data_IF_934727262046
#
_entry.id   IF_934727262046
#
_cell.length_a   1.000
_cell.length_b   1.000
_cell.length_c   1.000
_cell.angle_alpha   90.00
_cell.angle_beta   90.00
_cell.angle_gamma   90.00
#
_symmetry.space_group_name_H-M   'P 1'
#
loop_
_entity.id
_entity.type
_entity.pdbx_description
1 polymer ?
#
# COMPACT_ATOMS: atom_id res chain seq x y z
N UNK A 1 2.71 13.79 72.72
CA UNK A 1 3.15 13.40 71.20
C UNK A 1 2.72 12.22 71.16
N UNK A 2 2.09 11.28 71.39
CA UNK A 2 1.41 10.04 70.48
C UNK A 2 -0.30 10.57 70.47
N UNK A 3 -1.10 11.98 70.80
CA UNK A 3 -2.08 12.44 70.62
C UNK A 3 -1.97 13.65 69.34
N UNK A 4 -1.35 13.95 69.11
CA UNK A 4 -0.99 15.00 68.28
C UNK A 4 -0.73 13.98 66.82
N UNK A 5 0.07 13.32 66.57
CA UNK A 5 0.53 12.16 66.25
C UNK A 5 -0.94 11.55 65.31
N UNK A 6 -2.04 10.65 66.28
CA UNK A 6 -3.18 10.29 65.97
C UNK A 6 -4.26 11.34 65.00
N UNK A 7 -3.73 12.59 65.57
CA UNK A 7 -4.71 13.72 64.82
C UNK A 7 -4.10 14.01 63.59
N UNK A 8 -2.55 14.01 63.25
CA UNK A 8 -2.25 14.32 62.23
C UNK A 8 -2.44 12.89 61.07
N UNK A 9 -2.55 11.65 61.29
CA UNK A 9 -2.67 10.52 60.76
C UNK A 9 -4.64 11.01 60.34
N UNK A 10 -5.42 10.86 61.05
CA UNK A 10 -6.61 11.07 61.12
C UNK A 10 -6.95 12.52 59.82
N UNK A 11 -6.47 13.52 60.06
CA UNK A 11 -6.65 14.51 59.03
C UNK A 11 -5.94 14.14 57.68
N UNK A 12 -4.53 13.19 57.53
CA UNK A 12 -4.39 12.83 56.30
C UNK A 12 -5.03 11.67 55.44
N UNK A 13 -5.73 10.44 56.69
CA UNK A 13 -6.66 9.72 56.15
C UNK A 13 -7.92 10.35 55.46
N UNK A 14 -8.39 11.40 56.10
CA UNK A 14 -9.56 12.08 55.83
C UNK A 14 -9.56 12.55 54.44
N UNK A 15 -8.06 14.08 54.05
CA UNK A 15 -7.50 14.28 52.86
C UNK A 15 -7.66 13.31 51.76
N UNK A 16 -6.51 11.96 52.05
CA UNK A 16 -6.79 11.13 50.89
C UNK A 16 -8.40 10.27 50.83
N UNK A 17 -9.32 10.19 51.66
CA UNK A 17 -10.38 10.02 51.10
C UNK A 17 -11.31 10.84 50.67
N UNK A 18 -11.03 12.13 50.43
CA UNK A 18 -11.80 13.38 49.89
C UNK A 18 -11.37 13.10 48.60
N UNK A 19 -9.42 13.56 47.93
CA UNK A 19 -9.26 12.95 46.98
C UNK A 19 -9.79 11.86 46.03
N UNK A 20 -9.92 10.38 47.17
CA UNK A 20 -10.30 9.98 45.79
C UNK A 20 -11.76 9.32 45.81
N UNK A 21 -12.50 10.17 46.42
CA UNK A 21 -13.86 11.01 46.08
C UNK A 21 -14.10 11.65 45.32
N UNK A 22 -13.15 12.75 45.11
CA UNK A 22 -12.79 13.79 44.09
C UNK A 22 -12.63 13.07 43.32
N UNK A 23 -11.50 11.86 42.79
CA UNK A 23 -11.12 11.40 41.44
C UNK A 23 -11.96 10.26 40.83
N UNK A 24 -13.37 9.72 41.80
CA UNK A 24 -13.92 8.92 41.23
C UNK A 24 -15.33 9.64 40.87
N UNK A 25 -15.48 10.79 40.99
CA UNK A 25 -17.06 11.85 41.03
C UNK A 25 -15.81 12.29 39.43
N UNK A 26 -14.70 12.95 39.13
CA UNK A 26 -13.79 13.25 38.16
C UNK A 26 -14.75 11.69 37.09
N UNK A 27 -13.69 10.75 37.37
CA UNK A 27 -14.32 9.96 36.44
C UNK A 27 -15.55 9.07 35.85
N UNK A 28 -16.45 9.68 37.21
CA UNK A 28 -17.92 9.64 36.42
C UNK A 28 -18.53 10.55 35.69
N UNK A 29 -18.12 11.55 35.51
CA UNK A 29 -17.95 13.07 34.89
C UNK A 29 -17.65 12.47 33.60
N UNK A 30 -16.55 12.54 33.00
CA UNK A 30 -15.62 11.66 32.45
C UNK A 30 -16.13 10.93 31.45
N UNK A 31 -16.40 9.86 32.24
CA UNK A 31 -16.97 8.51 31.89
C UNK A 31 -18.29 8.66 30.85
N UNK A 32 -19.49 9.76 31.75
CA UNK A 32 -20.70 9.82 30.74
C UNK A 32 -20.52 10.82 29.75
N UNK A 33 -19.32 11.74 29.59
CA UNK A 33 -19.51 13.47 28.92
C UNK A 33 -19.05 12.60 27.73
N UNK A 34 -17.77 11.99 27.34
CA UNK A 34 -16.88 11.50 26.58
C UNK A 34 -17.58 9.71 26.12
N UNK A 35 -18.50 9.15 27.07
CA UNK A 35 -19.24 8.18 26.20
C UNK A 35 -20.40 9.00 25.22
N UNK A 36 -20.82 10.15 25.82
CA UNK A 36 -21.77 10.37 24.89
C UNK A 36 -21.39 11.45 23.84
N UNK A 37 -19.83 11.75 23.65
CA UNK A 37 -19.13 12.16 22.64
C UNK A 37 -18.79 10.78 21.87
N UNK A 38 -18.56 9.38 21.97
CA UNK A 38 -18.05 8.40 21.30
C UNK A 38 -19.75 8.15 20.62
N UNK A 39 -20.44 8.15 21.41
CA UNK A 39 -22.33 7.55 20.79
C UNK A 39 -22.44 8.16 20.20
N UNK A 40 -22.25 10.14 20.34
CA UNK A 40 -22.33 10.75 19.22
C UNK A 40 -21.73 10.71 17.90
N UNK A 41 -20.28 10.46 17.86
CA UNK A 41 -19.78 10.16 16.53
C UNK A 41 -20.33 8.97 15.59
N UNK A 42 -20.07 7.63 16.44
CA UNK A 42 -20.77 6.44 16.27
C UNK A 42 -21.97 6.72 14.92
N UNK A 43 -23.25 7.38 15.77
CA UNK A 43 -24.16 7.94 14.59
C UNK A 43 -24.00 8.94 13.74
N UNK A 44 -23.36 9.58 13.91
CA UNK A 44 -23.07 10.34 12.90
C UNK A 44 -22.56 9.69 11.90
N UNK A 45 -21.36 8.73 11.66
CA UNK A 45 -20.83 7.76 10.98
C UNK A 45 -21.91 7.15 10.03
N UNK A 46 -22.61 6.34 10.81
CA UNK A 46 -23.44 5.62 10.52
C UNK A 46 -25.06 6.60 9.56
N UNK A 47 -25.35 7.83 9.97
CA UNK A 47 -26.04 8.72 9.52
C UNK A 47 -25.21 9.21 8.23
N UNK A 48 -24.22 9.28 7.97
CA UNK A 48 -23.22 9.21 6.59
C UNK A 48 -23.77 8.14 5.46
N UNK A 49 -23.78 7.32 5.93
CA UNK A 49 -24.22 5.74 5.06
C UNK A 49 -22.87 5.22 5.26
N UNK A 50 -22.14 5.49 5.97
CA UNK A 50 -20.36 4.93 5.61
C UNK A 50 -20.78 3.50 6.93
N UNK A 51 -20.20 2.46 5.71
CA UNK A 51 -20.13 1.17 6.13
C UNK A 51 -19.46 0.95 7.80
N UNK A 52 -20.07 0.29 8.55
CA UNK A 52 -19.76 -0.06 10.07
C UNK A 52 -19.77 -1.66 10.50
N UNK A 53 -19.78 -2.69 9.47
CA UNK A 53 -19.64 -3.38 9.86
C UNK A 53 -18.72 -4.45 8.37
N UNK A 54 -18.00 -5.75 8.64
CA UNK A 54 -17.05 -5.99 7.70
C UNK A 54 -17.89 -6.93 6.43
N UNK A 55 -19.01 -7.16 6.72
CA UNK A 55 -19.70 -7.66 5.56
C UNK A 55 -20.33 -6.28 4.70
N UNK A 56 -20.40 -5.42 4.83
CA UNK A 56 -20.56 -3.87 3.96
C UNK A 56 -19.78 -3.71 3.06
N UNK A 57 -18.12 -3.95 3.93
CA UNK A 57 -17.16 -3.83 2.64
C UNK A 57 -16.50 -4.95 1.70
N UNK A 58 -17.02 -6.16 2.11
CA UNK A 58 -16.47 -7.54 1.66
C UNK A 58 -16.67 -7.75 -0.05
N UNK A 59 -15.88 -7.58 -0.50
CA UNK A 59 -16.02 -7.92 -1.89
C UNK A 59 -16.93 -9.03 -2.24
N UNK A 60 -18.08 -8.95 -3.44
CA UNK A 60 -18.92 -10.10 -3.83
C UNK A 60 -17.64 -11.69 -4.05
N UNK A 61 -18.15 -12.71 -3.48
CA UNK A 61 -17.56 -13.55 -4.01
C UNK A 61 -17.93 -13.79 -5.68
N UNK A 62 -16.97 -14.67 -6.39
CA UNK A 62 -16.64 -14.66 -7.61
C UNK A 62 -17.06 -16.35 -7.63
N UNK A 63 -17.77 -16.56 -9.07
CA UNK A 63 -18.00 -18.33 -9.44
C UNK A 63 -16.21 -18.92 -9.62
N UNK A 64 -16.11 -20.27 -9.05
CA UNK A 64 -14.76 -20.49 -8.98
C UNK A 64 -14.13 -20.87 -10.83
N UNK A 65 -14.65 -20.85 -11.53
CA UNK A 65 -14.72 -21.10 -13.10
C UNK A 65 -14.30 -19.91 -13.83
N UNK A 66 -14.51 -18.54 -13.23
CA UNK A 66 -14.98 -17.21 -13.67
C UNK A 66 -13.09 -16.20 -12.29
N UNK A 67 -13.20 -17.01 -11.84
CA UNK A 67 -12.06 -16.58 -10.80
C UNK A 67 -10.87 -16.76 -10.93
N UNK A 68 -9.78 -15.86 -10.75
CA UNK A 68 -8.67 -15.65 -10.95
C UNK A 68 -7.53 -16.51 -10.11
N UNK A 69 -8.38 -16.28 -8.66
CA UNK A 69 -7.67 -16.95 -7.28
C UNK A 69 -7.45 -18.39 -7.43
N UNK A 70 -8.22 -18.95 -8.38
CA UNK A 70 -7.90 -20.37 -8.36
C UNK A 70 -6.93 -21.53 -9.06
N UNK A 71 -6.90 -20.11 -10.16
CA UNK A 71 -5.40 -19.99 -10.87
C UNK A 71 -4.24 -20.10 -10.18
N UNK A 72 -4.37 -18.52 -9.37
CA UNK A 72 -3.22 -18.46 -8.54
C UNK A 72 -2.64 -19.31 -7.82
N UNK A 73 -3.88 -19.81 -6.81
CA UNK A 73 -3.78 -20.97 -5.83
C UNK A 73 -3.04 -22.15 -6.33
N UNK A 74 -2.98 -22.39 -7.66
CA UNK A 74 -2.46 -23.88 -8.57
C UNK A 74 -0.59 -23.31 -8.31
N UNK A 75 -0.38 -21.59 -9.05
CA UNK A 75 1.00 -21.36 -8.94
C UNK A 75 1.36 -21.40 -8.07
N UNK A 76 0.49 -21.08 -6.75
CA UNK A 76 1.38 -20.47 -5.40
C UNK A 76 1.75 -22.19 -4.85
N UNK A 77 1.08 -23.10 -5.39
CA UNK A 77 0.78 -24.35 -4.85
C UNK A 77 2.38 -24.64 -5.55
N UNK A 78 2.60 -24.71 -7.17
CA UNK A 78 3.50 -25.41 -7.63
C UNK A 78 4.95 -24.69 -7.44
N UNK A 79 4.69 -22.78 -6.80
CA UNK A 79 6.23 -21.94 -6.27
C UNK A 79 6.54 -22.93 -4.89
N UNK A 80 5.43 -23.47 -4.44
CA UNK A 80 5.90 -23.57 -3.02
C UNK A 80 5.87 -25.23 -2.70
N UNK A 81 5.73 -26.07 -3.87
CA UNK A 81 5.93 -27.76 -3.55
C UNK A 81 7.47 -27.39 -3.59
N UNK A 82 8.31 -28.39 -2.76
CA UNK A 82 9.78 -28.69 -3.12
C UNK A 82 10.23 -30.37 -3.57
N UNK A 83 10.92 -30.30 -3.45
CA UNK A 83 11.36 -31.60 -4.43
C UNK A 83 10.71 -32.35 -3.03
N UNK A 84 9.48 -33.26 -3.89
CA UNK A 84 8.84 -33.97 -2.55
C UNK A 84 7.69 -33.82 -2.39
N UNK A 85 6.89 -32.41 -2.84
CA UNK A 85 5.71 -32.28 -2.76
C UNK A 85 4.95 -31.42 -1.61
N UNK A 86 5.83 -31.56 -0.57
CA UNK A 86 5.45 -30.53 0.75
C UNK A 86 5.73 -29.06 0.98
N UNK A 87 4.70 -28.39 1.29
CA UNK A 87 4.01 -26.75 0.69
C UNK A 87 4.91 -26.08 1.68
N UNK A 88 5.93 -25.03 1.27
CA UNK A 88 6.37 -23.87 1.77
C UNK A 88 6.23 -23.43 3.02
N UNK A 89 6.36 -23.58 4.46
CA UNK A 89 5.80 -22.41 5.33
C UNK A 89 7.29 -21.71 5.61
N UNK A 90 6.79 -21.01 5.88
CA UNK A 90 7.64 -19.26 6.22
C UNK A 90 8.50 -19.84 7.77
N UNK A 91 9.76 -19.31 8.04
CA UNK A 91 10.59 -19.46 8.93
C UNK A 91 10.64 -20.48 9.52
N UNK A 92 10.80 -21.70 9.18
CA UNK A 92 10.95 -23.38 9.97
C UNK A 92 11.86 -23.76 8.94
N UNK A 93 12.06 -23.51 7.52
CA UNK A 93 13.16 -24.49 7.03
C UNK A 93 14.27 -23.17 5.67
N UNK A 94 13.34 -22.36 5.71
CA UNK A 94 14.53 -21.09 4.55
C UNK A 94 14.34 -21.95 3.52
N UNK A 95 12.90 -22.63 2.57
CA UNK A 95 13.13 -23.06 1.45
C UNK A 95 13.98 -23.77 1.54
N UNK A 96 15.24 -24.75 2.08
CA UNK A 96 15.89 -25.43 1.66
C UNK A 96 15.47 -26.42 0.87
N UNK A 97 15.99 -26.63 0.05
CA UNK A 97 15.33 -27.55 -1.04
C UNK A 97 14.69 -27.27 -2.48
N UNK A 98 14.06 -26.16 -2.82
CA UNK A 98 12.92 -25.96 -3.34
C UNK A 98 13.56 -25.06 -4.35
N UNK A 99 14.03 -25.45 -5.37
CA UNK A 99 14.46 -24.87 -6.59
C UNK A 99 14.42 -23.54 -7.56
N UNK A 100 12.78 -23.34 -6.97
CA UNK A 100 12.28 -22.06 -7.63
C UNK A 100 12.10 -21.08 -6.72
N UNK A 101 11.79 -21.51 -5.12
CA UNK A 101 11.59 -20.44 -4.34
C UNK A 101 12.91 -19.92 -3.91
N UNK A 102 14.31 -20.83 -3.86
CA UNK A 102 15.38 -19.99 -3.72
C UNK A 102 15.83 -19.42 -4.81
N UNK A 103 15.43 -19.32 -6.30
CA UNK A 103 15.61 -18.53 -7.40
C UNK A 103 14.82 -17.65 -6.83
N UNK A 104 13.67 -17.16 -6.60
CA UNK A 104 12.91 -16.24 -6.41
C UNK A 104 13.63 -15.04 -5.15
N UNK A 105 13.99 -16.02 -4.24
CA UNK A 105 14.64 -15.51 -3.29
C UNK A 105 15.81 -14.49 -3.32
N UNK A 106 16.64 -15.06 -4.56
CA UNK A 106 18.05 -14.71 -5.11
C UNK A 106 17.64 -13.71 -6.25
N UNK A 107 16.39 -13.33 -7.05
CA UNK A 107 15.77 -13.03 -8.21
C UNK A 107 15.53 -11.51 -7.27
N UNK A 108 14.75 -11.97 -6.53
CA UNK A 108 14.04 -10.35 -5.50
C UNK A 108 15.37 -9.61 -5.13
N UNK A 109 16.63 -9.94 -5.33
CA UNK A 109 17.84 -8.59 -4.92
C UNK A 109 18.24 -8.30 -6.21
N UNK A 110 18.12 -9.06 -7.59
CA UNK A 110 18.39 -8.68 -8.61
C UNK A 110 17.69 -8.31 -10.39
N UNK A 111 16.93 -7.51 -10.24
CA UNK A 111 16.17 -6.89 -11.28
C UNK A 111 17.00 -6.17 -11.98
N UNK A 112 18.53 -5.78 -11.59
CA UNK A 112 19.55 -5.78 -12.00
C UNK A 112 20.49 -6.51 -12.98
N UNK A 113 20.18 -7.09 -14.05
CA UNK A 113 21.09 -8.26 -14.13
C UNK A 113 22.42 -7.87 -14.77
N UNK A 114 22.72 -6.33 -14.76
CA UNK A 114 24.95 -6.19 -14.87
C UNK A 114 25.02 -6.71 -13.24
N UNK A 115 24.14 -6.66 -12.42
CA UNK A 115 24.62 -7.33 -10.88
C UNK A 115 24.67 -8.36 -11.00
N UNK A 116 24.27 -9.30 -11.86
CA UNK A 116 24.12 -11.24 -11.84
C UNK A 116 26.30 -11.42 -11.82
N UNK A 117 26.02 -12.69 -10.77
CA UNK A 117 27.47 -13.40 -10.81
C UNK A 117 27.61 -14.57 -12.38
N UNK A 118 28.60 -14.59 -13.24
CA UNK A 118 29.07 -15.44 -13.88
C UNK A 118 27.66 -17.05 -13.62
N UNK A 119 27.89 -17.13 -12.33
CA UNK A 119 26.83 -18.54 -11.87
C UNK A 119 25.20 -17.98 -12.44
N UNK A 120 25.14 -17.08 -11.56
CA UNK A 120 23.63 -16.33 -12.07
C UNK A 120 23.37 -16.44 -13.23
N UNK A 121 24.23 -15.81 -14.54
CA UNK A 121 24.10 -15.76 -15.93
C UNK A 121 23.89 -17.10 -16.38
N UNK A 122 24.28 -18.47 -16.28
CA UNK A 122 24.73 -19.60 -16.46
C UNK A 122 23.07 -20.36 -15.45
N UNK A 123 22.82 -20.37 -14.41
CA UNK A 123 21.70 -21.04 -13.99
C UNK A 123 20.48 -20.47 -14.56
N UNK A 124 20.64 -19.36 -14.26
CA UNK A 124 18.68 -18.64 -13.79
C UNK A 124 18.07 -18.62 -15.55
N UNK A 125 18.61 -18.18 -16.89
CA UNK A 125 18.27 -18.76 -18.00
C UNK A 125 17.46 -20.30 -17.88
N UNK A 126 18.46 -21.33 -17.63
CA UNK A 126 18.08 -22.40 -17.47
C UNK A 126 16.69 -23.03 -16.45
N UNK A 127 16.63 -22.20 -15.56
CA UNK A 127 15.53 -22.26 -14.39
C UNK A 127 13.94 -22.08 -15.22
N UNK A 128 14.71 -20.20 -15.76
CA UNK A 128 13.10 -19.48 -16.05
C UNK A 128 12.59 -20.52 -17.48
N UNK A 129 13.55 -21.30 -17.92
CA UNK A 129 13.22 -22.16 -19.51
C UNK A 129 12.61 -23.60 -18.69
N UNK A 130 12.29 -23.86 -17.61
CA UNK A 130 12.44 -25.20 -16.89
C UNK A 130 10.82 -25.40 -17.42
N UNK A 131 10.44 -26.40 -18.05
CA UNK A 131 8.98 -27.19 -17.59
C UNK A 131 8.29 -26.75 -16.49
N UNK A 132 8.68 -27.00 -15.31
CA UNK A 132 7.97 -26.36 -14.45
C UNK A 132 7.37 -24.81 -14.41
N UNK A 133 8.53 -24.11 -14.24
CA UNK A 133 8.47 -22.54 -15.03
C UNK A 133 7.53 -22.19 -15.98
N UNK A 134 7.50 -22.71 -17.30
CA UNK A 134 6.43 -22.89 -18.34
C UNK A 134 4.88 -23.21 -18.06
N UNK A 135 4.96 -23.99 -17.11
CA UNK A 135 3.71 -24.78 -16.92
C UNK A 135 3.26 -23.19 -15.56
N UNK A 136 4.02 -22.39 -15.01
CA UNK A 136 3.80 -21.59 -14.16
C UNK A 136 3.48 -20.26 -14.44
N UNK A 137 3.88 -20.15 -16.28
CA UNK A 137 3.71 -19.01 -16.72
C UNK A 137 2.06 -18.94 -17.54
N UNK A 138 2.55 -20.52 -18.12
CA UNK A 138 1.11 -20.56 -18.78
C UNK A 138 -0.21 -20.13 -17.56
N UNK A 139 -0.24 -20.38 -16.76
CA UNK A 139 -1.41 -20.56 -15.38
C UNK A 139 -1.47 -19.43 -15.20
N UNK A 140 -0.34 -18.39 -15.06
CA UNK A 140 -0.27 -17.03 -14.81
C UNK A 140 -0.95 -16.24 -15.81
N UNK A 141 -0.48 -16.38 -17.40
CA UNK A 141 -0.89 -15.57 -18.18
C UNK A 141 -2.50 -16.52 -18.26
N UNK A 142 -3.33 -17.49 -18.01
CA UNK A 142 -4.64 -17.70 -18.00
C UNK A 142 -5.02 -17.02 -16.84
N UNK A 143 -4.51 -17.01 -15.86
CA UNK A 143 -5.05 -16.34 -14.58
C UNK A 143 -5.75 -14.85 -14.65
N UNK A 144 -4.20 -14.16 -15.48
CA UNK A 144 -4.48 -12.81 -15.87
C UNK A 144 -5.16 -12.41 -16.72
N UNK A 145 -6.04 -13.25 -17.58
CA UNK A 145 -7.28 -12.65 -18.81
C UNK A 145 -8.51 -13.18 -17.94
N UNK A 146 -8.83 -13.74 -16.97
CA UNK A 146 -9.85 -13.58 -16.11
C UNK A 146 -10.54 -12.21 -15.55
N UNK A 147 -11.69 -11.56 -15.67
CA UNK A 147 -11.87 -10.29 -15.35
C UNK A 147 -11.95 -10.30 -13.83
N UNK A 148 -12.28 -10.92 -13.05
CA UNK A 148 -12.19 -10.46 -11.44
C UNK A 148 -11.61 -11.98 -10.33
N UNK A 149 -10.81 -11.87 -9.38
CA UNK A 149 -9.99 -12.09 -8.28
C UNK A 149 -10.64 -11.76 -7.26
N UNK A 150 -11.27 -13.40 -6.64
CA UNK A 150 -11.49 -13.03 -5.14
C UNK A 150 -10.90 -14.15 -4.21
N UNK A 151 -9.79 -13.86 -3.23
CA UNK A 151 -9.18 -14.98 -2.52
C UNK A 151 -9.98 -15.56 -1.26
N UNK A 152 -10.86 -15.05 -1.58
CA UNK A 152 -12.08 -15.31 -0.37
C UNK A 152 -11.54 -15.48 1.03
N UNK A 153 -10.73 -14.10 1.29
CA UNK A 153 -10.49 -14.03 2.69
C UNK A 153 -11.21 -14.19 3.36
N UNK A 154 -11.10 -13.97 4.79
CA UNK A 154 -11.47 -14.59 5.92
C UNK A 154 -11.64 -12.71 6.89
N UNK A 155 -12.53 -12.17 6.18
CA UNK A 155 -12.46 -10.94 6.97
C UNK A 155 -13.07 -10.69 8.02
N UNK A 156 -13.68 -11.71 8.92
CA UNK A 156 -14.49 -11.40 10.17
C UNK A 156 -13.38 -11.52 11.58
N UNK A 157 -11.67 -12.46 10.54
CA UNK A 157 -10.73 -12.80 11.41
C UNK A 157 -9.85 -11.16 12.06
N UNK A 158 -10.49 -10.32 11.48
CA UNK A 158 -10.08 -8.96 11.91
C UNK A 158 -8.35 -9.00 11.78
N UNK A 159 -7.62 -8.68 12.64
CA UNK A 159 -6.24 -8.58 12.60
C UNK A 159 -5.80 -10.06 12.35
N UNK A 160 -6.28 -11.10 13.11
CA UNK A 160 -5.95 -12.09 12.61
C UNK A 160 -5.82 -12.65 11.79
N UNK A 161 -6.58 -12.42 10.36
CA UNK A 161 -6.89 -12.61 9.13
C UNK A 161 -5.25 -12.83 8.67
N UNK A 162 -5.32 -14.03 7.49
CA UNK A 162 -4.08 -14.63 6.70
C UNK A 162 -4.28 -13.71 5.44
N UNK A 163 -2.99 -13.16 5.45
CA UNK A 163 -2.98 -12.81 3.87
C UNK A 163 -1.89 -13.20 3.09
N UNK A 164 -1.30 -14.35 3.38
CA UNK A 164 -0.35 -15.50 2.75
C UNK A 164 -0.31 -15.37 0.93
N UNK A 165 -1.24 -14.85 0.55
CA UNK A 165 -1.37 -14.56 -0.68
C UNK A 165 -0.81 -13.70 -1.61
N UNK A 166 -0.46 -12.56 -0.42
CA UNK A 166 0.16 -11.22 -0.98
C UNK A 166 1.39 -11.40 -1.41
N UNK A 167 2.32 -12.32 -0.31
CA UNK A 167 3.73 -12.57 -0.53
C UNK A 167 3.83 -13.62 -1.47
N UNK A 168 2.92 -14.52 -2.05
CA UNK A 168 3.49 -14.94 -3.74
C UNK A 168 2.88 -14.33 -4.72
N UNK A 169 1.97 -13.23 -4.44
CA UNK A 169 1.90 -12.57 -5.58
C UNK A 169 3.21 -11.54 -6.39
N UNK A 170 3.56 -11.36 -5.11
CA UNK A 170 4.91 -10.52 -5.08
C UNK A 170 5.86 -11.17 -5.48
N UNK A 171 5.94 -12.36 -5.21
CA UNK A 171 6.87 -13.16 -5.89
C UNK A 171 6.85 -14.13 -7.01
N UNK A 172 5.44 -14.54 -7.54
CA UNK A 172 5.01 -14.51 -8.80
C UNK A 172 4.95 -12.69 -9.88
N UNK A 173 5.11 -11.82 -9.52
CA UNK A 173 5.48 -10.32 -9.88
C UNK A 173 6.98 -10.82 -10.28
N UNK A 174 7.70 -10.92 -9.38
CA UNK A 174 9.68 -10.66 -9.33
C UNK A 174 9.87 -12.03 -10.46
N UNK A 175 9.14 -13.03 -10.52
CA UNK A 175 9.70 -14.11 -11.92
C UNK A 175 8.98 -13.56 -13.10
N UNK A 176 8.02 -13.00 -13.06
CA UNK A 176 7.61 -12.31 -14.33
C UNK A 176 8.51 -11.40 -14.87
N UNK A 177 8.95 -10.67 -13.82
CA UNK A 177 9.82 -9.73 -13.91
C UNK A 177 11.35 -9.76 -14.48
N UNK A 178 11.65 -10.82 -14.08
CA UNK A 178 13.05 -11.54 -14.38
C UNK A 178 12.85 -12.20 -16.15
N UNK A 179 11.62 -12.63 -16.34
CA UNK A 179 11.34 -13.19 -17.74
C UNK A 179 11.05 -12.04 -18.58
N UNK A 180 10.54 -10.91 -18.28
CA UNK A 180 10.79 -9.70 -19.37
C UNK A 180 12.22 -9.28 -19.40
N UNK A 181 13.15 -9.00 -18.46
CA UNK A 181 14.41 -8.73 -18.96
C UNK A 181 14.85 -9.37 -19.86
N UNK A 182 14.97 -11.55 -19.62
CA UNK A 182 15.82 -12.13 -20.28
C UNK A 182 14.90 -12.26 -21.90
N UNK A 183 13.90 -11.67 -21.69
CA UNK A 183 13.03 -12.11 -23.19
C UNK A 183 13.36 -10.25 -23.85
N UNK A 184 13.64 -9.78 -23.26
CA UNK A 184 14.48 -7.78 -23.40
C UNK A 184 15.79 -8.50 -24.26
N UNK A 185 16.72 -8.96 -23.70
CA UNK A 185 18.55 -8.95 -23.71
C UNK A 185 18.32 -9.92 -24.86
N UNK A 186 17.54 -11.16 -24.92
CA UNK A 186 17.48 -11.81 -26.34
C UNK A 186 16.17 -10.94 -27.70
N UNK A 187 16.57 -9.73 -27.47
CA UNK A 187 15.67 -8.55 -28.77
C UNK A 187 14.53 -9.16 -29.06
N UNK A 188 13.73 -10.33 -27.63
CA UNK A 188 12.45 -10.08 -28.21
C UNK A 188 11.46 -9.04 -26.74
N UNK A 189 11.58 -8.00 -27.79
CA UNK A 189 10.87 -6.54 -27.02
C UNK A 189 9.24 -7.05 -26.98
N UNK A 190 8.60 -7.40 -27.90
CA UNK A 190 7.05 -7.68 -28.54
C UNK A 190 6.70 -8.50 -26.73
N UNK A 191 7.30 -9.63 -26.86
CA UNK A 191 7.24 -10.71 -25.80
C UNK A 191 7.39 -10.36 -24.04
N UNK A 192 8.54 -9.38 -24.21
CA UNK A 192 8.99 -8.58 -22.99
C UNK A 192 7.22 -7.91 -22.34
N UNK A 193 6.59 -7.23 -23.33
CA UNK A 193 5.81 -6.38 -23.38
C UNK A 193 4.26 -7.25 -23.30
N UNK A 194 4.09 -8.63 -23.92
CA UNK A 194 2.95 -9.62 -23.58
C UNK A 194 3.30 -9.87 -22.16
N UNK A 195 4.61 -10.14 -21.11
CA UNK A 195 4.74 -10.56 -19.94
C UNK A 195 4.40 -9.27 -18.91
N UNK A 196 4.72 -8.15 -19.24
CA UNK A 196 4.68 -6.69 -18.74
C UNK A 196 3.24 -6.69 -18.54
N UNK A 197 2.05 -6.97 -19.62
CA UNK A 197 0.43 -7.14 -19.37
C UNK A 197 0.24 -7.93 -18.63
N UNK A 198 0.48 -9.07 -18.53
CA UNK A 198 0.20 -9.99 -17.95
C UNK A 198 0.76 -9.71 -16.27
N UNK A 199 1.84 -9.32 -15.65
CA UNK A 199 1.98 -8.65 -14.49
C UNK A 199 1.18 -7.76 -13.92
N UNK A 200 0.74 -6.65 -15.12
CA UNK A 200 -0.38 -5.74 -14.86
C UNK A 200 -0.99 -5.57 -14.46
N UNK A 201 -1.99 -7.22 -15.77
CA UNK A 201 -3.43 -7.57 -15.02
C UNK A 201 -3.48 -8.55 -13.37
N UNK A 202 -1.90 -9.36 -13.02
CA UNK A 202 -2.16 -9.70 -11.89
C UNK A 202 -2.42 -8.94 -10.85
N UNK A 203 -1.68 -7.61 -10.89
CA UNK A 203 -1.61 -6.39 -9.87
C UNK A 203 -2.85 -5.66 -9.23
N UNK A 204 -3.35 -5.49 -10.69
CA UNK A 204 -4.99 -4.70 -10.77
C UNK A 204 -6.06 -6.21 -9.93
N UNK A 205 -5.92 -7.57 -10.59
CA UNK A 205 -6.68 -8.19 -9.61
C UNK A 205 -6.67 -7.84 -7.58
N UNK A 206 -6.14 -7.35 -7.24
CA UNK A 206 -5.92 -6.85 -5.77
C UNK A 206 -6.41 -5.49 -5.66
N UNK A 207 -7.09 -4.51 -6.57
CA UNK A 207 -7.57 -3.67 -6.61
C UNK A 207 -8.79 -3.87 -5.81
N UNK A 208 -10.18 -4.60 -5.54
CA UNK A 208 -10.99 -4.96 -5.12
C UNK A 208 -11.35 -5.40 -3.86
N UNK A 209 -9.49 -5.82 -3.31
CA UNK A 209 -9.14 -6.37 -1.88
C UNK A 209 -9.43 -5.01 -0.89
N UNK A 210 -10.55 -4.69 0.23
CA UNK A 210 -10.68 -3.52 1.01
C UNK A 210 -9.03 -3.68 2.10
N UNK A 211 -8.17 -4.45 1.60
CA UNK A 211 -6.84 -4.50 3.10
C UNK A 211 -6.25 -3.83 1.90
N UNK A 212 -5.95 -2.72 3.40
CA UNK A 212 -4.81 -1.50 3.07
C UNK A 212 -3.07 -2.10 2.51
N UNK A 213 -2.85 -3.43 3.70
CA UNK A 213 -1.41 -3.84 3.02
C UNK A 213 -1.39 -4.31 1.56
N UNK A 214 -2.80 -4.47 1.20
CA UNK A 214 -2.78 -5.70 0.03
C UNK A 214 -2.81 -4.11 -0.92
N UNK A 215 -2.80 -3.25 -0.77
CA UNK A 215 -3.09 -2.09 -1.74
C UNK A 215 -1.29 -1.11 -1.58
N UNK A 216 -0.90 -1.37 -0.33
CA UNK A 216 0.64 -0.81 -1.06
C UNK A 216 1.91 -1.92 -1.19
N UNK A 217 0.75 -3.07 -0.99
CA UNK A 217 1.88 -4.24 -2.17
C UNK A 217 1.13 -3.96 -3.45
N UNK A 218 0.39 -3.40 -3.75
CA UNK A 218 -0.16 -3.16 -5.41
C UNK A 218 0.92 -2.14 -5.18
N UNK A 219 0.76 -0.94 -4.84
CA UNK A 219 1.77 -0.18 -5.04
C UNK A 219 3.31 -0.38 -5.89
N UNK A 220 3.75 -0.89 -4.57
CA UNK A 220 5.09 -1.42 -4.88
C UNK A 220 5.60 -2.85 -6.24
N UNK A 221 4.42 -3.69 -6.42
CA UNK A 221 4.84 -4.34 -7.71
C UNK A 221 4.90 -3.45 -8.83
N UNK A 222 3.25 -2.27 -8.92
CA UNK A 222 2.98 -1.51 -10.14
C UNK A 222 4.39 -0.79 -10.27
N UNK A 223 5.14 -0.44 -8.99
CA UNK A 223 6.91 0.35 -8.76
C UNK A 223 7.89 -0.56 -9.67
N UNK A 224 8.43 -1.71 -9.24
CA UNK A 224 8.92 -2.54 -10.08
C UNK A 224 8.19 -3.18 -11.64
N UNK A 225 6.68 -3.38 -12.00
CA UNK A 225 6.69 -2.96 -13.25
C UNK A 225 7.31 -1.95 -14.22
N UNK A 226 6.64 -0.72 -14.06
CA UNK A 226 7.30 0.85 -14.15
C UNK A 226 8.97 1.16 -14.29
N UNK A 227 9.67 0.54 -13.59
CA UNK A 227 10.75 0.44 -13.34
C UNK A 227 11.36 -0.63 -14.97
N UNK A 228 10.95 -1.93 -14.91
CA UNK A 228 11.06 -2.94 -15.89
C UNK A 228 10.70 -2.40 -17.09
N UNK A 229 9.11 -1.59 -17.44
CA UNK A 229 9.11 -0.82 -18.43
C UNK A 229 10.28 0.05 -19.28
N UNK A 230 10.60 1.23 -18.00
CA UNK A 230 11.76 1.92 -18.57
C UNK A 230 12.97 1.45 -18.77
N UNK A 231 13.49 0.60 -17.95
CA UNK A 231 14.73 -0.28 -18.59
C UNK A 231 14.37 -0.57 -19.78
N UNK A 232 13.20 -0.99 -20.53
CA UNK A 232 13.57 -1.54 -22.20
C UNK A 232 12.87 -0.77 -23.19
N UNK A 233 12.80 0.38 -22.89
CA UNK A 233 12.63 1.62 -23.70
C UNK A 233 13.39 1.86 -24.96
N UNK A 234 14.82 1.71 -24.06
CA UNK A 234 16.02 2.37 -24.98
C UNK A 234 16.34 1.22 -26.01
N UNK A 235 15.25 0.33 -26.20
CA UNK A 235 15.84 -0.86 -27.00
C UNK A 235 14.95 -0.33 -28.32
N UNK A 236 15.82 -0.39 -29.95
CA UNK A 236 15.67 -0.37 -30.78
C UNK A 236 13.97 -1.65 -31.00
N UNK A 237 12.93 -1.36 -32.00
CA UNK A 237 12.04 -2.07 -32.59
C UNK A 237 11.05 -1.78 -31.17
N UNK A 238 10.50 -1.40 -30.40
CA UNK A 238 9.07 -1.13 -29.77
C UNK A 238 7.69 -1.54 -30.35
N UNK A 239 7.55 -2.49 -29.99
CA UNK A 239 5.72 -2.91 -31.11
C UNK A 239 5.08 -1.88 -30.76
N UNK A 240 4.10 -0.91 -31.23
CA UNK A 240 3.36 -0.21 -31.15
C UNK A 240 2.19 -0.65 -30.64
N UNK A 241 1.59 -1.39 -31.00
CA UNK A 241 0.15 -2.30 -30.81
C UNK A 241 0.37 -2.49 -29.00
N UNK A 242 1.68 -2.56 -28.82
CA UNK A 242 1.83 -3.88 -27.66
C UNK A 242 1.77 -2.55 -26.52
N UNK A 243 3.17 -1.81 -26.92
CA UNK A 243 3.06 -0.72 -25.84
C UNK A 243 1.40 -0.16 -25.73
N UNK A 244 0.76 0.40 -26.45
CA UNK A 244 -1.10 0.67 -26.89
C UNK A 244 -1.68 -0.27 -25.46
N UNK A 245 -1.43 -1.35 -25.44
CA UNK A 245 -2.06 -2.54 -24.74
C UNK A 245 -1.62 -2.14 -23.37
N UNK A 246 -0.27 -1.89 -22.92
CA UNK A 246 0.03 -1.81 -21.90
C UNK A 246 -0.21 0.10 -21.54
N UNK A 247 -0.57 0.80 -21.99
CA UNK A 247 -1.12 1.99 -21.71
C UNK A 247 -2.67 1.68 -21.56
N UNK A 248 -3.26 1.31 -22.12
CA UNK A 248 -4.62 1.03 -22.13
C UNK A 248 -4.86 -0.26 -20.67
N UNK A 249 -4.09 -0.60 -19.95
CA UNK A 249 -3.87 -1.16 -18.72
C UNK A 249 -3.48 -0.52 -17.56
N UNK A 250 -2.56 0.45 -17.90
CA UNK A 250 -2.27 1.46 -16.75
C UNK A 250 -2.71 2.05 -16.49
N UNK A 251 -3.85 2.97 -16.84
CA UNK A 251 -4.84 3.78 -16.41
C UNK A 251 -5.82 2.84 -15.05
N UNK A 252 -6.37 1.38 -15.53
CA UNK A 252 -7.06 1.19 -14.36
C UNK A 252 -6.27 0.51 -13.00
N UNK A 253 -4.70 1.36 -13.21
CA UNK A 253 -4.09 1.18 -11.78
C UNK A 253 -4.50 2.71 -11.29
N UNK A 254 -5.22 3.62 -11.53
CA UNK A 254 -5.20 4.88 -10.82
C UNK A 254 -6.28 5.27 -10.16
N UNK A 255 -6.43 6.01 -9.54
CA UNK A 255 -7.17 6.35 -8.44
C UNK A 255 -6.75 6.27 -6.97
N UNK A 256 -7.85 6.80 -6.40
CA UNK A 256 -8.18 6.41 -4.98
C UNK A 256 -8.83 5.47 -4.11
N UNK A 257 -9.87 5.07 -4.71
CA UNK A 257 -10.70 4.35 -4.35
C UNK A 257 -10.43 3.17 -3.60
N UNK A 258 -9.79 2.49 -3.94
CA UNK A 258 -9.08 1.19 -3.36
C UNK A 258 -8.44 1.42 -2.19
N UNK A 259 -8.10 2.50 -2.22
CA UNK A 259 -7.12 3.34 -0.46
C UNK A 259 -8.38 3.60 0.12
N UNK A 260 -9.35 4.47 -0.12
CA UNK A 260 -10.70 4.82 0.38
C UNK A 260 -11.25 3.88 1.09
N UNK A 261 -11.56 2.77 0.73
CA UNK A 261 -12.01 1.33 0.96
C UNK A 261 -10.92 0.28 2.11
N UNK A 262 -9.91 0.57 2.05
CA UNK A 262 -8.74 -0.23 2.69
C UNK A 262 -9.06 1.06 3.97
N UNK A 263 -9.05 2.36 4.08
CA UNK A 263 -9.24 2.77 5.18
C UNK A 263 -10.23 2.97 5.98
N UNK A 264 -11.59 2.31 5.08
CA UNK A 264 -12.85 2.23 5.91
C UNK A 264 -12.62 0.60 6.47
N UNK A 265 -12.20 -0.01 5.88
CA UNK A 265 -11.99 -1.43 6.75
C UNK A 265 -10.99 -0.76 7.97
N UNK A 266 -10.09 -0.12 8.31
CA UNK A 266 -8.84 -0.08 8.99
C UNK A 266 -9.84 0.60 10.37
N UNK A 267 -10.69 1.43 10.04
CA UNK A 267 -11.74 2.05 10.68
C UNK A 267 -12.74 1.02 11.64
N UNK A 268 -13.26 0.13 10.48
CA UNK A 268 -14.23 -0.85 11.09
C UNK A 268 -13.10 -2.04 12.30
N UNK A 269 -12.43 -2.39 11.75
CA UNK A 269 -11.37 -3.39 12.85
C UNK A 269 -10.87 -2.59 13.85
N UNK A 270 -10.05 -1.79 13.74
CA UNK A 270 -9.78 -1.02 14.46
C UNK A 270 -10.53 -0.39 15.82
N UNK A 271 -11.87 -0.33 15.27
CA UNK A 271 -12.95 -0.08 16.06
C UNK A 271 -13.58 -0.96 16.76
N UNK A 272 -13.92 -2.49 16.22
CA UNK A 272 -13.89 -3.64 17.17
C UNK A 272 -12.98 -3.99 18.29
N UNK A 273 -11.71 -3.53 17.77
CA UNK A 273 -10.56 -3.37 19.19
C UNK A 273 -11.05 -2.67 20.04
N UNK A 274 -11.00 -1.22 19.51
CA UNK A 274 -11.03 -0.17 20.83
C UNK A 274 -12.53 -0.92 21.72
N UNK A 275 -13.38 -1.42 21.11
CA UNK A 275 -14.56 -2.34 21.56
C UNK A 275 -14.95 -3.30 22.29
N UNK A 276 -13.37 -3.87 21.90
CA UNK A 276 -13.21 -5.15 23.25
C UNK A 276 -12.47 -4.64 24.09
N UNK A 277 -11.93 -3.70 24.10
CA UNK A 277 -10.68 -3.17 25.42
C UNK A 277 -11.96 -2.47 26.06
N UNK A 278 -13.07 -1.45 25.62
CA UNK A 278 -13.94 -1.00 26.36
C UNK A 278 -14.93 -2.03 26.95
N UNK A 279 -15.33 -3.00 26.12
CA UNK A 279 -15.66 -3.96 26.83
C UNK A 279 -15.14 -5.06 28.01
N UNK A 280 -13.84 -4.74 28.35
CA UNK A 280 -13.21 -6.01 29.17
C UNK A 280 -13.16 -6.64 28.71
N UNK A 281 -13.13 -7.25 27.17
CA UNK A 281 -12.68 -8.26 27.10
C UNK A 281 -11.25 -8.90 26.11
N UNK A 282 -10.51 -7.82 27.05
CA UNK A 282 -9.05 -7.85 26.34
C UNK A 282 -8.11 -7.95 27.23
N UNK A 283 -7.63 -9.03 27.72
CA UNK A 283 -6.69 -9.56 29.00
C UNK A 283 -5.26 -8.36 28.88
N UNK A 284 -4.36 -8.03 30.10
CA UNK A 284 -3.68 -7.59 30.13
C UNK A 284 -2.40 -8.03 29.32
N UNK A 285 -2.51 -9.84 29.23
CA UNK A 285 -1.77 -10.36 28.44
C UNK A 285 -2.20 -9.99 27.03
N UNK A 286 -2.69 -10.34 26.36
CA UNK A 286 -3.15 -9.99 25.18
C UNK A 286 -2.72 -8.44 24.54
N UNK A 287 -3.14 -7.47 25.25
CA UNK A 287 -2.87 -5.86 25.42
C UNK A 287 -1.48 -5.82 25.08
N UNK A 288 -0.43 -6.38 25.85
CA UNK A 288 1.09 -6.37 25.80
C UNK A 288 1.54 -6.91 24.58
N UNK A 289 0.75 -8.20 24.27
CA UNK A 289 1.66 -9.10 23.39
C UNK A 289 0.99 -8.70 21.57
N UNK A 290 0.04 -7.75 21.84
CA UNK A 290 -0.36 -6.78 20.49
C UNK A 290 0.43 -6.08 20.14
N UNK A 291 0.90 -5.18 20.85
CA UNK A 291 1.68 -4.15 21.39
C UNK A 291 3.55 -4.25 21.59
N UNK A 292 3.51 -5.83 21.56
CA UNK A 292 5.37 -5.94 22.26
C UNK A 292 6.38 -5.78 21.58
N UNK A 293 6.07 -4.87 20.31
CA UNK A 293 7.31 -4.52 19.11
C UNK A 293 7.48 -2.83 19.37
N UNK A 294 6.96 -2.06 20.31
CA UNK A 294 6.88 -0.63 20.56
C UNK A 294 7.49 -0.09 21.86
N UNK A 295 8.23 0.56 21.82
CA UNK A 295 8.89 1.03 23.08
C UNK A 295 7.65 2.44 23.31
N UNK A 296 6.69 1.91 24.04
CA UNK A 296 5.59 2.51 24.18
C UNK A 296 5.65 3.17 25.89
N UNK A 297 4.86 4.99 26.40
CA UNK A 297 5.34 4.77 27.85
C UNK A 297 4.11 3.96 28.50
N UNK A 298 4.95 3.62 29.87
CA UNK A 298 4.41 3.22 30.79
C UNK A 298 2.98 2.74 31.26
N UNK A 299 2.64 3.87 31.09
CA UNK A 299 0.64 4.49 30.99
C UNK A 299 0.45 4.17 29.77
N UNK A 300 0.60 3.95 28.83
CA UNK A 300 -0.04 3.43 27.85
C UNK A 300 -0.53 1.93 28.11
N UNK A 301 0.14 1.02 28.71
CA UNK A 301 0.06 -0.41 29.27
C UNK A 301 -1.32 -0.01 30.52
N UNK A 302 -1.45 0.98 30.63
CA UNK A 302 -2.74 1.09 31.55
C UNK A 302 -4.17 1.40 30.92
N UNK A 303 -4.15 2.11 29.40
CA UNK A 303 -5.28 2.22 29.42
C UNK A 303 -6.24 0.81 28.93
N UNK A 304 -6.23 -0.44 29.05
CA UNK A 304 -6.99 -0.98 29.56
C UNK A 304 -7.61 -1.30 30.75
N UNK A 305 -7.03 -0.57 31.33
CA UNK A 305 -7.89 -0.60 33.25
C UNK A 305 -8.88 0.16 33.48
N UNK A 306 -9.50 0.13 34.72
CA UNK A 306 -10.69 0.76 34.74
C UNK A 306 -10.57 2.37 34.90
N UNK A 307 -9.58 2.62 35.71
CA UNK A 307 -9.39 4.58 35.66
C UNK A 307 -9.30 5.44 34.56
N UNK A 308 -8.92 4.71 33.49
CA UNK A 308 -8.29 4.84 32.01
C UNK A 308 -9.42 4.69 31.38
N UNK A 309 -10.97 4.11 31.79
CA UNK A 309 -11.69 3.90 30.53
C UNK A 309 -12.23 4.64 29.57
N UNK A 310 -12.57 6.20 30.70
CA UNK A 310 -13.28 7.24 30.24
C UNK A 310 -11.97 8.03 29.10
N UNK A 311 -10.64 8.56 29.68
CA UNK A 311 -9.97 8.35 28.19
C UNK A 311 -9.80 8.08 27.14
N UNK A 312 -9.96 6.35 27.14
CA UNK A 312 -9.84 5.44 26.60
C UNK A 312 -11.37 5.52 25.26
N UNK A 313 -11.98 5.95 25.48
CA UNK A 313 -13.57 6.54 24.85
C UNK A 313 -13.08 7.67 24.22
N UNK A 314 -12.68 8.43 24.38
CA UNK A 314 -11.98 10.09 24.21
C UNK A 314 -10.69 9.80 23.05
N UNK A 315 -10.44 8.93 23.32
CA UNK A 315 -9.36 8.35 22.38
C UNK A 315 -9.92 7.77 20.99
N UNK A 316 -10.87 6.79 21.28
CA UNK A 316 -11.32 6.14 20.29
C UNK A 316 -12.35 7.20 19.88
N UNK A 317 -13.06 8.13 20.22
CA UNK A 317 -13.38 9.09 19.48
C UNK A 317 -12.79 9.92 18.54
N UNK A 318 -11.69 10.58 18.93
CA UNK A 318 -10.65 10.90 18.07
C UNK A 318 -9.71 10.04 17.28
N UNK A 319 -9.84 8.73 17.10
CA UNK A 319 -9.51 7.71 16.43
C UNK A 319 -10.58 8.03 14.84
N UNK A 320 -12.10 7.81 15.32
CA UNK A 320 -13.10 7.43 14.23
C UNK A 320 -12.97 8.84 13.78
N UNK A 321 -12.63 10.21 14.28
CA UNK A 321 -13.17 11.11 13.37
C UNK A 321 -11.41 11.92 12.50
N UNK A 322 -9.88 11.09 13.32
CA UNK A 322 -9.14 11.40 12.22
C UNK A 322 -9.26 10.22 11.27
N UNK A 323 -9.91 9.15 10.80
CA UNK A 323 -9.83 7.81 10.42
C UNK A 323 -11.11 8.29 9.40
N UNK A 324 -12.27 9.09 10.02
CA UNK A 324 -12.99 9.57 8.96
C UNK A 324 -12.89 10.62 8.08
N UNK A 325 -12.24 11.43 8.11
CA UNK A 325 -11.54 12.80 7.73
C UNK A 325 -10.87 12.12 6.55
N UNK A 326 -9.64 11.34 7.24
CA UNK A 326 -8.62 11.10 6.11
C UNK A 326 -9.31 10.14 5.24
N UNK A 327 -10.66 9.50 5.11
CA UNK A 327 -11.19 8.25 4.46
C UNK A 327 -12.01 9.69 3.22
N UNK A 328 -12.55 10.64 3.87
CA UNK A 328 -13.02 11.55 3.00
C UNK A 328 -12.30 11.93 2.09
N UNK A 329 -10.87 12.66 2.51
CA UNK A 329 -9.60 12.98 1.80
C UNK A 329 -9.39 12.13 0.74
N UNK A 330 -9.65 10.72 0.44
CA UNK A 330 -9.23 10.19 -0.61
C UNK A 330 -10.53 9.94 -1.41
N UNK A 331 -11.70 11.05 -1.58
CA UNK A 331 -12.60 10.82 -2.52
C UNK A 331 -12.37 12.25 -3.07
N UNK A 332 -11.01 12.60 -3.04
CA UNK A 332 -10.88 14.28 -3.63
C UNK A 332 -9.34 13.88 -4.37
N UNK A 333 -8.73 14.78 -5.00
CA UNK A 333 -7.72 14.63 -5.81
C UNK A 333 -6.38 14.94 -4.78
N UNK A 334 -5.89 14.52 -4.88
CA UNK A 334 -4.73 14.90 -3.70
C UNK A 334 -4.04 16.20 -3.60
N UNK A 335 -4.03 17.17 -5.17
CA UNK A 335 -3.68 18.58 -4.66
C UNK A 335 -4.48 19.23 -4.27
N UNK A 336 -5.86 18.89 -4.32
CA UNK A 336 -7.18 19.67 -3.25
C UNK A 336 -6.79 19.68 -2.30
N UNK A 337 -6.46 18.22 -1.33
CA UNK A 337 -6.80 17.68 -0.38
C UNK A 337 -5.45 17.67 0.43
N UNK A 338 -4.59 18.66 -0.01
CA UNK A 338 -3.02 18.44 0.60
C UNK A 338 -3.17 19.55 2.14
N UNK A 339 -3.76 20.58 2.21
CA UNK A 339 -3.67 21.48 2.66
C UNK A 339 -4.64 20.96 4.39
N UNK A 340 -5.73 20.78 3.86
CA UNK A 340 -7.04 19.84 4.99
C UNK A 340 -6.21 18.60 5.59
N UNK A 341 -5.26 17.59 4.83
CA UNK A 341 -4.69 16.67 5.34
C UNK A 341 -3.37 16.91 6.41
N UNK A 342 -2.42 17.99 6.10
CA UNK A 342 -1.97 18.65 7.08
C UNK A 342 -2.64 18.99 8.13
N UNK A 343 -3.28 19.60 7.85
CA UNK A 343 -4.26 20.36 9.10
C UNK A 343 -4.22 19.26 9.80
N UNK A 344 -4.73 17.69 9.81
CA UNK A 344 -5.26 16.50 10.45
C UNK A 344 -4.59 15.78 10.61
N UNK A 345 -2.87 15.76 10.46
CA UNK A 345 -1.42 15.11 10.61
C UNK A 345 -1.27 16.16 11.88
N UNK A 346 -1.23 17.04 11.74
CA UNK A 346 -1.21 18.46 12.45
C UNK A 346 -1.90 18.13 14.26
N UNK A 347 -3.32 18.45 13.72
CA UNK A 347 -4.03 18.03 14.93
C UNK A 347 -3.94 17.09 15.69
N UNK A 348 -3.88 15.71 15.38
CA UNK A 348 -3.43 14.44 15.60
C UNK A 348 -2.02 14.53 16.65
N UNK A 349 -0.80 15.16 15.76
CA UNK A 349 0.59 14.92 16.48
C UNK A 349 0.56 15.69 17.64
N UNK A 350 -0.10 17.13 17.79
CA UNK A 350 0.07 18.02 18.96
C UNK A 350 -1.00 17.46 19.98
N UNK A 351 -1.95 16.53 19.97
CA UNK A 351 -3.07 16.61 20.61
C UNK A 351 -2.54 15.44 21.85
N UNK A 352 -2.49 15.59 23.33
CA UNK A 352 -1.48 15.08 24.71
C UNK A 352 -2.21 13.71 24.80
N UNK A 353 -4.03 13.88 24.59
CA UNK A 353 -4.48 12.67 25.59
C UNK A 353 -4.60 11.39 24.54
N UNK A 354 -4.17 11.09 23.27
CA UNK A 354 -4.85 10.44 22.18
C UNK A 354 -3.67 8.78 21.93
N UNK A 355 -3.34 8.44 22.82
CA UNK A 355 -1.83 7.07 22.62
C UNK A 355 -2.40 6.12 21.96
N UNK A 356 -3.45 5.31 22.04
CA UNK A 356 -3.45 4.62 21.08
C UNK A 356 -3.80 4.88 19.97
N UNK A 357 -4.77 6.07 19.55
CA UNK A 357 -5.33 6.53 18.58
C UNK A 357 -4.03 7.18 17.26
N UNK A 358 -3.06 8.02 18.42
CA UNK A 358 -1.76 8.44 17.43
C UNK A 358 -1.02 6.98 16.99
N UNK A 359 -0.56 5.73 17.82
CA UNK A 359 -0.14 4.48 17.68
C UNK A 359 -1.36 3.95 16.30
N UNK A 360 -2.01 3.62 15.96
CA UNK A 360 -2.84 2.83 15.10
C UNK A 360 -2.58 3.67 13.70
N UNK A 361 -3.19 5.37 13.85
CA UNK A 361 -2.90 6.40 12.85
C UNK A 361 -1.83 6.46 12.67
N UNK A 362 -0.61 6.29 13.15
CA UNK A 362 0.58 7.06 12.79
C UNK A 362 1.13 5.97 11.24
N UNK A 363 0.44 4.71 11.73
CA UNK A 363 0.44 3.93 10.35
C UNK A 363 0.21 3.77 9.45
N UNK A 364 -0.72 4.84 9.16
CA UNK A 364 -1.07 5.46 8.12
C UNK A 364 -0.92 6.85 7.29
N UNK A 365 -0.61 7.76 8.23
CA UNK A 365 0.05 9.29 7.80
C UNK A 365 0.89 9.21 6.69
N UNK A 366 1.47 8.39 5.77
CA UNK A 366 1.99 8.99 4.49
C UNK A 366 1.10 8.26 3.51
N UNK A 367 -0.13 7.52 3.82
CA UNK A 367 -0.59 6.74 2.53
C UNK A 367 -1.37 7.62 1.50
N UNK A 368 -1.56 8.55 1.60
CA UNK A 368 -2.23 9.50 0.83
C UNK A 368 -1.07 10.00 -0.24
N UNK A 369 -0.10 10.20 0.22
CA UNK A 369 1.75 10.98 -0.25
C UNK A 369 1.81 9.84 -1.26
N UNK A 370 2.07 8.27 -0.90
CA UNK A 370 2.40 7.73 -1.26
C UNK A 370 1.06 7.03 -2.89
N UNK A 371 -0.46 7.24 -2.36
CA UNK A 371 -1.18 7.21 -3.50
C UNK A 371 -0.98 7.88 -4.46
N UNK A 372 -0.43 9.38 -4.38
CA UNK A 372 -0.21 9.90 -5.04
C UNK A 372 1.21 10.38 -6.09
N UNK A 373 2.04 9.50 -5.36
CA UNK A 373 3.39 9.13 -5.98
C UNK A 373 3.24 7.60 -6.80
N UNK A 374 2.29 6.96 -6.46
CA UNK A 374 2.19 5.88 -7.28
C UNK A 374 0.95 6.37 -7.92
N UNK A 375 0.31 7.23 -8.36
CA UNK A 375 -0.31 7.53 -9.53
C UNK A 375 0.62 8.15 -10.34
N UNK A 376 1.17 9.15 -9.68
CA UNK A 376 1.88 9.87 -10.75
C UNK A 376 3.24 8.93 -11.68
N UNK A 377 3.62 7.82 -10.73
CA UNK A 377 4.85 6.99 -11.51
C UNK A 377 3.75 6.29 -12.57
N UNK A 378 2.36 6.28 -12.54
CA UNK A 378 1.03 5.11 -13.39
C UNK A 378 1.45 6.18 -14.61
N UNK A 379 0.90 7.72 -13.90
CA UNK A 379 0.31 8.53 -15.18
C UNK A 379 1.93 9.09 -16.09
N UNK A 380 3.01 9.17 -15.60
CA UNK A 380 4.06 9.38 -16.13
C UNK A 380 4.78 8.23 -17.06
N UNK A 381 4.74 7.11 -16.87
CA UNK A 381 4.46 5.83 -17.55
C UNK A 381 3.86 5.82 -18.66
N UNK A 382 2.14 5.72 -18.27
CA UNK A 382 1.67 6.01 -19.58
C UNK A 382 1.83 6.97 -20.57
N UNK A 383 1.98 8.33 -19.91
CA UNK A 383 2.71 9.51 -21.17
C UNK A 383 3.49 9.13 -21.82
N UNK A 384 4.77 8.84 -21.11
CA UNK A 384 6.03 8.39 -21.56
C UNK A 384 6.22 7.00 -22.57
N UNK A 385 5.18 6.00 -22.38
CA UNK A 385 4.82 5.45 -23.44
C UNK A 385 4.29 5.77 -24.63
N UNK A 386 3.47 6.64 -24.56
CA UNK A 386 2.60 7.58 -25.61
C UNK A 386 3.81 8.12 -26.33
N UNK A 387 4.70 8.96 -25.77
CA UNK A 387 5.70 9.60 -26.80
C UNK A 387 6.46 8.96 -27.54
N UNK A 388 6.88 7.18 -26.98
CA UNK A 388 7.68 6.52 -27.20
C UNK A 388 6.69 6.34 -28.88
N UNK A 389 5.66 5.85 -29.04
CA UNK A 389 4.34 5.59 -29.82
C UNK A 389 4.40 6.23 -30.93
N UNK A 390 4.47 7.66 -30.41
CA UNK A 390 4.30 8.72 -31.63
C UNK A 390 5.32 9.41 -32.04
N UNK A 391 6.84 8.78 -31.43
CA UNK A 391 8.05 8.75 -32.38
C UNK A 391 8.04 7.87 -33.19
N UNK A 392 7.64 6.63 -33.08
CA UNK A 392 7.83 5.01 -33.73
C UNK A 392 6.92 5.40 -34.89
N UNK A 393 5.76 6.46 -34.72
CA UNK A 393 4.53 6.76 -36.03
C UNK A 393 5.35 7.40 -36.85
N UNK A 394 5.67 9.06 -36.10
CA UNK A 394 6.34 10.09 -37.07
C UNK A 394 7.66 10.52 -36.99
N UNK A 395 8.85 9.54 -36.44
CA UNK A 395 10.23 9.65 -36.74
C UNK A 395 10.64 10.56 -35.63
N UNK A 396 9.50 11.42 -34.99
CA UNK A 396 10.25 12.88 -33.84
C UNK A 396 9.24 12.44 -32.50
N UNK A 397 10.15 12.81 -31.72
CA UNK A 397 8.72 13.42 -30.34
C UNK A 397 7.92 14.38 -30.95
N UNK A 398 6.88 14.96 -30.05
CA UNK A 398 5.64 15.80 -30.34
C UNK A 398 6.25 17.16 -29.31
N UNK A 399 6.33 18.63 -30.42
CA UNK A 399 6.06 19.48 -29.55
C UNK A 399 5.68 19.93 -28.14
N UNK A 400 4.62 19.04 -28.06
CA UNK A 400 3.33 19.14 -27.00
C UNK A 400 2.66 17.67 -26.78
N UNK A 401 2.68 17.40 -25.52
CA UNK A 401 2.02 16.45 -24.87
C UNK A 401 0.26 16.55 -25.68
N UNK A 402 -0.29 17.26 -26.10
CA UNK A 402 -1.64 17.65 -26.45
C UNK A 402 -1.42 16.62 -27.90
N UNK A 403 -0.25 16.48 -28.81
CA UNK A 403 -0.67 15.68 -29.79
C UNK A 403 -0.49 14.04 -29.74
N UNK A 404 -0.32 13.75 -28.10
CA UNK A 404 -0.88 12.28 -27.68
C UNK A 404 -2.08 12.05 -27.96
N UNK A 405 -2.75 13.07 -27.84
CA UNK A 405 -4.79 12.90 -28.16
C UNK A 405 -5.00 13.37 -29.51
N UNK A 406 -6.45 12.48 -29.78
CA UNK A 406 -7.11 11.49 -29.16
C UNK A 406 -6.55 10.17 -29.42
N UNK A 407 -5.32 10.18 -30.29
CA UNK A 407 -5.21 8.73 -31.26
C UNK A 407 -4.67 7.77 -30.34
N UNK A 408 -3.53 8.03 -29.33
CA UNK A 408 -2.63 7.15 -28.55
C UNK A 408 -2.87 7.71 -26.93
N UNK A 409 -3.55 8.52 -26.59
CA UNK A 409 -4.05 8.94 -24.84
C UNK A 409 -5.62 9.27 -25.06
N UNK A 410 -6.76 9.07 -24.92
CA UNK A 410 -7.67 9.43 -24.56
C UNK A 410 -7.65 11.22 -23.90
N UNK A 411 -6.80 11.64 -23.07
CA UNK A 411 -6.85 12.83 -22.23
C UNK A 411 -5.18 12.50 -21.96
N UNK A 412 -4.49 14.16 -21.95
CA UNK A 412 -3.82 14.24 -21.27
C UNK A 412 -3.87 14.28 -19.61
N UNK A 413 -3.42 13.55 -18.78
CA UNK A 413 -3.56 13.44 -17.32
C UNK A 413 -2.59 14.76 -16.34
N UNK A 414 -3.65 15.67 -15.38
CA UNK A 414 -2.98 16.29 -14.77
C UNK A 414 -2.21 15.71 -13.54
N UNK A 415 -0.88 16.75 -13.61
CA UNK A 415 0.01 16.36 -12.59
C UNK A 415 -1.38 16.17 -10.94
N UNK A 416 -0.68 14.89 -10.22
CA UNK A 416 -1.46 14.13 -8.71
C UNK A 416 -1.20 15.49 -7.68
N UNK A 417 0.05 16.11 -7.56
CA UNK A 417 0.85 16.93 -6.73
C UNK A 417 0.49 18.37 -6.96
N UNK A 418 -0.15 18.90 -8.41
CA UNK A 418 -0.10 20.08 -8.56
C UNK A 418 -1.27 20.44 -9.45
N UNK A 419 -2.31 19.62 -9.74
CA UNK A 419 -2.91 19.79 -10.68
C UNK A 419 -3.27 20.63 -11.67
N UNK A 420 -1.82 20.62 -12.27
CA UNK A 420 -1.37 21.01 -13.74
C UNK A 420 -0.89 20.27 -14.76
N UNK A 421 -0.77 20.41 -15.82
CA UNK A 421 -0.28 19.70 -17.10
C UNK A 421 1.22 19.47 -16.22
N UNK A 422 1.46 17.80 -16.48
CA UNK A 422 2.65 17.20 -16.08
C UNK A 422 3.79 18.39 -17.41
N UNK A 423 5.42 18.25 -16.36
CA UNK A 423 6.40 18.97 -17.29
C UNK A 423 7.19 18.44 -18.27
N UNK A 424 7.54 18.71 -19.55
CA UNK A 424 7.47 17.43 -20.73
C UNK A 424 8.90 18.79 -21.43
N UNK A 425 10.29 17.76 -21.92
CA UNK A 425 10.79 18.70 -22.58
C UNK A 425 11.61 17.34 -23.64
N UNK A 426 12.00 17.66 -25.12
CA UNK A 426 12.89 16.90 -25.48
C UNK A 426 13.99 17.03 -25.22
N UNK A 427 15.37 15.97 -25.92
CA UNK A 427 16.21 16.30 -25.30
C UNK A 427 17.07 15.69 -26.40
N UNK A 428 18.58 16.23 -27.12
CA UNK A 428 19.06 15.59 -28.05
C UNK A 428 18.86 14.12 -28.71
N UNK A 429 18.55 12.91 -27.58
CA UNK A 429 18.22 11.31 -28.23
C UNK A 429 16.58 11.02 -27.79
N UNK A 430 16.22 11.43 -27.00
CA UNK A 430 14.98 11.28 -25.67
C UNK A 430 14.39 12.78 -25.32
N UNK A 431 13.64 11.92 -24.31
CA UNK A 431 13.01 13.21 -23.78
C UNK A 431 12.88 12.93 -21.95
N UNK A 432 12.55 14.33 -21.53
CA UNK A 432 12.32 14.25 -20.01
C UNK A 432 10.68 14.30 -19.51
N UNK A 433 10.70 13.75 -18.78
CA UNK A 433 8.60 13.83 -18.49
C UNK A 433 8.63 13.45 -17.22
N UNK A 434 8.17 14.97 -16.15
CA UNK A 434 8.01 14.92 -14.51
C UNK A 434 6.79 15.32 -13.76
N UNK A 435 6.78 14.80 -12.91
CA UNK A 435 6.00 15.49 -12.17
C UNK A 435 6.71 16.37 -10.77
N UNK A 436 6.30 17.37 -10.37
CA UNK A 436 7.17 18.25 -9.28
C UNK A 436 6.87 17.43 -7.97
N UNK A 437 6.07 16.06 -7.73
CA UNK A 437 6.12 15.66 -6.77
C UNK A 437 5.83 16.17 -5.44
N UNK A 438 6.26 15.63 -3.98
CA UNK A 438 5.55 16.12 -2.67
C UNK A 438 6.35 17.05 -2.79
N UNK A 439 7.35 17.89 -2.87
CA UNK A 439 7.91 18.97 -2.62
C UNK A 439 7.24 19.92 -3.57
N UNK A 440 6.44 20.17 -4.24
CA UNK A 440 5.87 21.09 -5.28
C UNK A 440 6.82 22.41 -5.83
N UNK A 441 8.06 21.65 -5.94
CA UNK A 441 9.06 22.73 -6.32
C UNK A 441 9.11 21.92 -7.59
N UNK A 442 9.71 22.86 -9.24
CA UNK A 442 10.56 22.11 -10.07
C UNK A 442 12.11 22.27 -10.00
N UNK A 443 12.36 20.82 -9.65
CA UNK A 443 13.79 20.24 -9.75
C UNK A 443 14.45 20.16 -10.82
N UNK A 444 13.99 20.49 -11.85
CA UNK A 444 14.37 20.52 -13.12
C UNK A 444 14.43 18.97 -13.90
N UNK A 445 13.01 18.49 -13.49
CA UNK A 445 13.87 16.75 -13.70
C UNK A 445 14.80 15.79 -12.84
N UNK A 446 15.03 16.56 -11.78
CA UNK A 446 16.18 15.85 -10.89
C UNK A 446 15.55 14.67 -10.18
N UNK A 447 15.72 13.41 -10.60
CA UNK A 447 15.26 12.12 -9.60
C UNK A 447 15.55 12.26 -7.92
N UNK A 448 14.88 11.16 -7.13
CA UNK A 448 15.39 10.97 -6.45
C UNK A 448 16.75 10.52 -6.15
N UNK A 449 17.26 10.73 -5.43
CA UNK A 449 18.52 10.24 -4.76
C UNK A 449 18.50 9.09 -3.41
N UNK A 450 18.64 7.93 -3.88
CA UNK A 450 18.89 6.46 -2.93
C UNK A 450 19.18 6.96 -1.39
N UNK A 451 20.41 7.94 -1.56
CA UNK A 451 21.04 8.34 -0.12
C UNK A 451 20.43 9.42 0.86
N UNK A 452 19.66 9.24 1.74
CA UNK A 452 19.08 10.52 2.67
C UNK A 452 20.13 11.62 2.51
N UNK A 453 21.54 11.25 2.37
CA UNK A 453 22.30 12.71 2.77
C UNK A 453 22.75 13.49 1.59
N UNK A 454 21.65 13.18 0.40
CA UNK A 454 22.18 13.94 -0.89
C UNK A 454 20.83 14.65 -0.89
N UNK A 455 21.03 16.15 -1.00
CA UNK A 455 19.96 16.97 -1.33
C UNK A 455 18.82 16.90 -2.23
N UNK A 456 19.30 15.63 -3.40
CA UNK A 456 18.07 15.15 -4.18
C UNK A 456 17.35 13.93 -3.61
N UNK A 457 17.36 13.98 -1.89
CA UNK A 457 16.53 12.96 -1.07
C UNK A 457 15.51 13.29 -1.16
N UNK A 458 15.70 14.73 -1.08
CA UNK A 458 14.24 15.97 -0.45
C UNK A 458 13.79 16.55 -1.81
N UNK A 459 15.00 17.28 -2.72
CA UNK A 459 14.53 18.11 -3.71
C UNK A 459 14.72 17.17 -5.02
N UNK A 460 13.45 16.34 -5.43
CA UNK A 460 13.19 16.07 -6.63
C UNK A 460 11.94 15.82 -7.08
N UNK A 461 12.00 15.65 -8.47
CA UNK A 461 10.93 14.79 -9.12
C UNK A 461 10.77 13.65 -9.23
N UNK A 462 9.35 13.27 -9.63
CA UNK A 462 9.07 12.23 -10.44
C UNK A 462 9.41 12.07 -11.63
N UNK A 463 10.50 11.09 -12.44
CA UNK A 463 10.83 11.05 -12.96
C UNK A 463 10.92 9.79 -13.70
N UNK A 464 10.07 10.43 -15.97
CA UNK A 464 9.95 9.34 -16.44
C UNK A 464 11.37 9.78 -17.99
N UNK A 465 12.30 9.41 -17.84
CA UNK A 465 13.21 9.75 -19.02
C UNK A 465 13.31 8.21 -19.81
N UNK A 466 13.66 8.83 -21.06
CA UNK A 466 14.24 7.77 -22.41
C UNK A 466 15.28 8.06 -23.07
N UNK A 467 16.35 7.66 -22.63
CA UNK A 467 17.78 7.62 -23.48
C UNK A 467 17.49 7.11 -25.02
N UNK A 468 17.37 7.70 -25.99
CA UNK A 468 16.92 7.14 -27.30
C UNK A 468 17.71 7.54 -28.13
#
# INVERSE_FOLDING_TARGET
>A
MMTTFRKIIKWIGISLAGVVILAIVVHIVLNITFGAQLRHKIRELKAQGRPMTMLEITPLSVPEDKNAAMLYNKVFALMTSGEGGEPYIPNKNKGKNNKIVTAIEEVESFLDISKWTEEQREKIPKLINSQEMQEIYTLLKEASKRLRCNFNLEYEKGVNMSIHHIRMIRSAVSLLLVKVRLEAESGNVARAFDTLLISLRMTNHIREEPVLISQMLRIFCDRLIIESIKGILDKDNISQEKARSVIAELIKHTGSEPFKKGIARERIICGKEYQKILDGKYSMREFRTFFSGGDFPKLFYLLPTLPFRSLLKKDFTTFLTYISETEDLFGMPYYEGVIKGKEIELMLKKSPDYLLAKVITFAFTNIREETALHEADIQLCRVGLGLVVYKAENGIYPELLNELTPDILDEIPLDPFTGKSLAYRKVTSGFILYSLGPNLKDDEGIQRATRKTEKAYTDYDVVFKCKG
#
